data_IF_396018230000
#
_entry.id   IF_396018230000
#
_cell.length_a   1.000
_cell.length_b   1.000
_cell.length_c   1.000
_cell.angle_alpha   90.00
_cell.angle_beta   90.00
_cell.angle_gamma   90.00
#
_symmetry.space_group_name_H-M   'P 1'
#
loop_
_entity.id
_entity.type
_entity.pdbx_description
1 polymer ?
#
# COMPACT_ATOMS: atom_id res chain seq x y z
N UNK A 1 -26.15 -21.17 43.11
CA UNK A 1 -25.46 -22.19 41.58
C UNK A 1 -24.80 -21.54 40.56
N UNK A 2 -23.83 -20.77 40.72
CA UNK A 2 -23.36 -19.67 39.44
C UNK A 2 -23.28 -19.82 37.78
N UNK A 3 -23.55 -19.66 36.78
CA UNK A 3 -23.86 -19.77 35.56
C UNK A 3 -22.78 -18.44 35.06
N UNK A 4 -21.33 -18.95 34.77
CA UNK A 4 -20.77 -18.15 33.81
C UNK A 4 -20.68 -18.44 32.64
N UNK A 5 -21.13 -18.26 31.65
CA UNK A 5 -20.57 -18.78 30.54
C UNK A 5 -19.30 -17.64 30.20
N UNK A 6 -18.28 -17.88 30.04
CA UNK A 6 -16.74 -17.93 29.66
C UNK A 6 -17.59 -17.36 28.27
N UNK A 7 -17.57 -15.70 27.73
CA UNK A 7 -17.82 -15.97 26.42
C UNK A 7 -16.40 -15.80 25.93
N UNK A 8 -15.54 -16.36 25.70
CA UNK A 8 -14.05 -17.08 24.36
C UNK A 8 -15.17 -16.51 23.51
N UNK A 9 -14.94 -14.76 23.14
CA UNK A 9 -13.87 -14.15 22.54
C UNK A 9 -12.88 -14.67 21.69
N UNK A 10 -12.79 -15.37 20.81
CA UNK A 10 -11.92 -15.67 19.47
C UNK A 10 -11.88 -14.74 19.14
N UNK A 11 -10.88 -13.78 19.91
CA UNK A 11 -10.00 -12.82 18.57
C UNK A 11 -9.48 -13.69 18.01
N UNK A 12 -9.48 -13.91 16.75
CA UNK A 12 -8.13 -13.89 16.00
C UNK A 12 -7.24 -13.21 16.07
N UNK A 13 -6.14 -12.78 17.10
CA UNK A 13 -4.97 -12.73 17.48
C UNK A 13 -4.37 -12.59 15.68
N UNK A 14 -4.33 -11.90 14.71
CA UNK A 14 -3.13 -11.79 13.81
C UNK A 14 -2.17 -12.27 14.10
N UNK A 15 -1.37 -13.23 13.60
CA UNK A 15 -0.03 -13.65 14.04
C UNK A 15 0.86 -12.50 14.08
N UNK A 16 1.88 -12.28 14.83
CA UNK A 16 2.28 -10.90 14.97
C UNK A 16 3.17 -10.52 13.05
N UNK A 17 3.50 -11.86 12.74
CA UNK A 17 3.84 -10.94 11.35
C UNK A 17 2.73 -10.72 10.42
N UNK A 18 1.85 -10.98 10.55
CA UNK A 18 0.51 -10.78 9.81
C UNK A 18 0.05 -9.05 10.38
N UNK A 19 0.30 -8.93 11.02
CA UNK A 19 0.10 -7.22 11.68
C UNK A 19 1.15 -6.43 11.46
N UNK A 20 2.75 -7.39 11.66
CA UNK A 20 4.39 -6.85 10.48
C UNK A 20 3.42 -6.07 8.91
N UNK A 21 3.42 -7.37 8.45
CA UNK A 21 2.83 -7.16 7.00
C UNK A 21 1.86 -6.08 6.59
N UNK A 22 0.60 -6.20 7.55
CA UNK A 22 -0.21 -5.06 7.06
C UNK A 22 0.40 -3.60 7.72
N UNK A 23 1.41 -3.33 8.82
CA UNK A 23 1.73 -1.97 8.70
C UNK A 23 2.66 -2.00 7.69
N UNK A 24 3.62 -2.74 7.26
CA UNK A 24 3.95 -2.51 6.17
C UNK A 24 3.52 -1.80 4.74
N UNK A 25 2.69 -2.83 4.39
CA UNK A 25 1.40 -2.00 3.36
C UNK A 25 1.34 -0.99 3.46
N UNK A 26 0.41 -0.61 4.63
CA UNK A 26 0.44 0.61 4.71
C UNK A 26 1.54 1.85 4.65
N UNK A 27 2.36 1.42 5.48
CA UNK A 27 4.03 2.42 5.78
C UNK A 27 4.20 2.54 4.35
N UNK A 28 4.43 1.54 3.10
CA UNK A 28 4.54 1.99 1.74
C UNK A 28 3.52 2.43 0.84
N UNK A 29 2.47 2.78 1.36
CA UNK A 29 1.38 3.59 0.66
C UNK A 29 2.23 4.79 0.37
N UNK A 30 2.14 5.65 2.03
CA UNK A 30 2.16 6.86 1.66
C UNK A 30 3.51 7.23 1.54
N UNK A 31 4.71 6.83 1.21
CA UNK A 31 5.74 7.18 0.22
C UNK A 31 5.16 7.12 -0.94
N UNK A 32 4.78 6.01 -1.77
CA UNK A 32 4.18 5.81 -2.93
C UNK A 32 3.17 6.73 -3.64
N UNK A 33 2.26 7.26 -2.60
CA UNK A 33 1.71 8.94 -3.17
C UNK A 33 2.23 10.01 -2.87
N UNK A 34 3.28 9.74 -2.38
CA UNK A 34 4.30 11.18 -2.52
C UNK A 34 4.93 11.41 -3.54
N UNK A 35 5.29 10.03 -4.23
CA UNK A 35 6.44 9.97 -5.60
C UNK A 35 5.09 10.18 -6.71
N UNK A 36 4.02 9.94 -6.30
CA UNK A 36 3.06 9.65 -7.17
C UNK A 36 2.62 11.59 -7.94
N UNK A 37 2.38 12.48 -6.41
CA UNK A 37 2.13 13.58 -6.12
C UNK A 37 3.48 14.43 -6.97
N UNK A 38 4.62 14.01 -6.52
CA UNK A 38 6.12 14.72 -6.93
C UNK A 38 6.26 14.04 -8.14
N UNK A 39 5.80 13.97 -8.99
CA UNK A 39 5.85 12.99 -10.48
C UNK A 39 4.99 14.15 -11.47
N UNK A 40 3.86 14.09 -10.29
CA UNK A 40 2.36 15.11 -11.39
C UNK A 40 3.14 16.60 -11.41
N UNK A 41 3.77 16.84 -10.11
CA UNK A 41 4.41 17.99 -10.08
C UNK A 41 5.28 18.33 -10.96
N UNK A 42 6.45 17.13 -11.15
CA UNK A 42 7.78 17.53 -12.51
C UNK A 42 7.26 17.35 -13.76
N UNK A 43 5.86 16.80 -14.00
CA UNK A 43 5.10 16.46 -15.08
C UNK A 43 4.43 17.90 -16.24
N UNK A 44 4.29 19.00 -14.57
CA UNK A 44 3.43 20.06 -14.48
C UNK A 44 4.43 21.45 -14.96
N UNK A 45 5.64 21.01 -14.68
CA UNK A 45 6.92 22.19 -14.45
C UNK A 45 7.66 21.65 -15.78
N UNK A 46 7.86 20.74 -16.32
CA UNK A 46 8.69 20.05 -16.89
C UNK A 46 8.27 21.12 -18.56
N UNK A 47 9.26 21.63 -19.60
CA UNK A 47 8.99 22.23 -20.73
C UNK A 47 8.43 21.01 -21.43
N UNK A 48 7.59 20.96 -22.32
CA UNK A 48 7.16 20.40 -23.52
C UNK A 48 8.23 19.41 -24.34
N UNK A 49 9.14 20.46 -24.39
CA UNK A 49 9.66 20.41 -25.39
C UNK A 49 11.38 19.43 -24.82
N UNK A 50 11.25 19.02 -23.72
CA UNK A 50 11.82 18.48 -22.51
C UNK A 50 11.62 16.87 -22.84
N UNK A 51 11.69 16.29 -23.90
CA UNK A 51 11.16 14.89 -24.09
C UNK A 51 11.82 13.87 -23.36
N UNK A 52 12.97 13.67 -23.30
CA UNK A 52 13.73 13.03 -22.29
C UNK A 52 13.26 13.00 -20.73
N UNK A 53 12.81 14.14 -19.94
CA UNK A 53 12.79 14.13 -18.71
C UNK A 53 10.82 14.08 -18.88
N UNK A 54 10.33 14.42 -19.95
CA UNK A 54 8.83 13.41 -19.49
C UNK A 54 9.00 11.89 -19.65
N UNK A 55 9.65 11.64 -20.76
CA UNK A 55 9.82 9.85 -20.67
C UNK A 55 10.29 9.01 -19.06
N UNK A 56 11.32 9.91 -18.42
CA UNK A 56 11.50 9.57 -17.24
C UNK A 56 10.21 9.96 -15.84
N UNK A 57 9.32 11.17 -16.59
CA UNK A 57 8.29 11.23 -15.57
C UNK A 57 7.41 10.03 -15.00
N UNK A 58 7.27 9.62 -16.86
CA UNK A 58 6.33 8.67 -17.09
C UNK A 58 6.87 7.45 -16.74
N UNK A 59 7.83 6.91 -16.69
CA UNK A 59 8.56 6.08 -15.99
C UNK A 59 7.90 5.91 -14.77
N UNK A 60 8.31 7.03 -13.73
CA UNK A 60 8.36 7.16 -12.52
C UNK A 60 6.56 7.23 -11.98
N UNK A 61 5.83 7.60 -13.20
CA UNK A 61 4.25 7.08 -12.99
C UNK A 61 4.21 5.55 -12.82
N UNK A 62 4.70 5.12 -14.24
CA UNK A 62 4.47 3.43 -14.57
C UNK A 62 4.63 3.09 -13.15
N UNK A 63 5.89 3.02 -12.66
CA UNK A 63 6.46 2.48 -11.48
C UNK A 63 5.78 2.60 -10.15
N UNK A 64 5.29 3.63 -9.85
CA UNK A 64 4.12 3.88 -8.76
C UNK A 64 3.25 3.28 -9.16
N UNK A 65 2.40 3.27 -10.20
CA UNK A 65 1.13 2.95 -10.65
C UNK A 65 1.12 1.17 -10.24
N UNK A 66 2.41 0.39 -10.59
CA UNK A 66 2.69 -1.03 -10.51
C UNK A 66 2.82 -1.36 -9.22
N UNK A 67 3.92 -0.54 -8.32
CA UNK A 67 3.81 -1.18 -6.90
C UNK A 67 2.94 -0.69 -6.05
N UNK A 68 1.62 0.47 -6.61
CA UNK A 68 0.38 0.61 -5.53
C UNK A 68 -0.25 -0.81 -6.12
N UNK A 69 -0.17 -1.62 -6.93
CA UNK A 69 -0.91 -2.40 -7.61
C UNK A 69 -0.23 -3.92 -6.67
N UNK A 70 0.66 -3.91 -6.60
CA UNK A 70 1.55 -5.10 -5.62
C UNK A 70 1.78 -5.13 -4.30
N UNK A 71 1.22 -3.77 -4.11
CA UNK A 71 0.81 -3.23 -2.31
C UNK A 71 -0.83 -3.83 -2.55
N UNK A 72 -1.72 -3.57 -3.62
CA UNK A 72 -2.72 -3.54 -2.89
C UNK A 72 -3.64 -5.11 -3.10
N UNK A 73 -2.65 -6.38 -3.95
CA UNK A 73 -2.63 -7.37 -4.15
C UNK A 73 -1.99 -8.36 -3.17
N UNK A 74 -1.14 -7.69 -2.25
CA UNK A 74 -0.34 -8.18 -0.75
C UNK A 74 -1.64 -8.09 0.20
N UNK A 75 -2.30 -6.92 0.20
CA UNK A 75 -3.21 -6.67 1.39
C UNK A 75 -4.63 -7.52 1.28
N UNK A 76 -4.80 -7.62 -0.38
CA UNK A 76 -6.11 -8.47 -0.76
C UNK A 76 -5.60 -10.15 0.17
N UNK A 77 -4.38 -10.45 0.27
CA UNK A 77 -4.19 -11.75 0.36
C UNK A 77 -4.01 -12.08 1.31
N UNK A 78 -3.54 -10.95 2.43
CA UNK A 78 -3.18 -11.14 3.49
C UNK A 78 -4.72 -11.13 4.35
N UNK A 79 -5.85 -10.19 3.87
CA UNK A 79 -7.02 -10.13 4.21
C UNK A 79 -7.79 -11.69 3.66
N UNK A 80 -7.62 -12.14 3.12
CA UNK A 80 -7.89 -13.54 2.77
C UNK A 80 -7.25 -14.72 3.66
N UNK A 81 -5.99 -14.56 4.45
CA UNK A 81 -5.13 -15.69 4.84
C UNK A 81 -6.35 -15.70 6.34
N UNK A 82 -6.54 -14.20 6.14
CA UNK A 82 -7.29 -13.82 8.10
C UNK A 82 -9.02 -14.22 7.78
N UNK A 83 -9.40 -14.36 7.41
CA UNK A 83 -10.87 -14.84 6.78
C UNK A 83 -11.23 -16.28 7.27
#
# INVERSE_FOLDING_TARGET
MPFHPSASMTLSESSPSEAILSDLVHDLRQPLGNIETSAYCLNLLTDPAHVRALEHVRSIEQQVARAATLLSEAAAELRRLRS
#
